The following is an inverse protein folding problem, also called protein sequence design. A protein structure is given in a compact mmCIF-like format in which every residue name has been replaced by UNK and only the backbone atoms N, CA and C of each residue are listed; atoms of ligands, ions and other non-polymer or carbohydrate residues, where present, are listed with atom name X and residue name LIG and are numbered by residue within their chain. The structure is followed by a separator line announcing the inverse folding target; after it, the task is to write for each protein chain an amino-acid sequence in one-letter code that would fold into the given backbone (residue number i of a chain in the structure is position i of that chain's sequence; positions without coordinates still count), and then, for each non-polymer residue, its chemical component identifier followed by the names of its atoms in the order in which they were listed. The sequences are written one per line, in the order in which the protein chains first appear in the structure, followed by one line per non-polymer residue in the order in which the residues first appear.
data_IF_569306411117
#
_entry.id   IF_569306411117
#
_cell.length_a   1.000
_cell.length_b   1.000
_cell.length_c   1.000
_cell.angle_alpha   90.00
_cell.angle_beta   90.00
_cell.angle_gamma   90.00
#
_symmetry.space_group_name_H-M   'P 1'
#
loop_
_entity.id
_entity.type
_entity.pdbx_description
1 polymer ?
#
# COMPACT_ATOMS: atom_id res chain seq x y z
N UNK A 1 -20.13 18.80 -11.16
CA UNK A 1 -19.11 17.48 -11.35
C UNK A 1 -19.69 16.28 -10.02
N UNK A 2 -19.91 14.92 -10.63
CA UNK A 2 -20.01 14.27 -9.86
C UNK A 2 -18.44 13.89 -9.35
N UNK A 3 -18.27 13.23 -7.97
CA UNK A 3 -17.22 12.91 -7.52
C UNK A 3 -16.87 11.70 -8.64
N UNK A 4 -15.20 11.66 -9.38
CA UNK A 4 -15.45 10.24 -9.71
C UNK A 4 -15.09 8.80 -9.13
N UNK A 5 -16.04 7.75 -9.57
CA UNK A 5 -16.14 6.55 -9.10
C UNK A 5 -14.67 5.91 -8.87
N UNK A 6 -14.50 5.30 -7.74
CA UNK A 6 -13.32 4.56 -6.93
C UNK A 6 -13.58 3.13 -7.44
N UNK A 7 -12.49 2.37 -7.99
CA UNK A 7 -12.30 0.98 -7.30
C UNK A 7 -11.13 0.15 -6.61
N UNK A 8 -11.86 -1.05 -6.44
CA UNK A 8 -9.71 -1.73 -6.28
C UNK A 8 -9.38 -2.83 -7.04
N UNK A 9 -8.47 -2.09 -7.73
CA UNK A 9 -7.96 -3.09 -9.15
C UNK A 9 -7.28 -4.50 -8.38
N UNK A 10 -6.89 -4.55 -7.34
CA UNK A 10 -5.93 -5.88 -6.84
C UNK A 10 -5.13 -5.49 -5.43
N UNK A 11 -4.77 -6.67 -5.06
CA UNK A 11 -4.65 -6.35 -3.61
C UNK A 11 -3.29 -7.65 -3.90
N UNK A 12 -1.94 -7.53 -2.67
CA UNK A 12 -1.22 -8.21 -2.62
C UNK A 12 -0.49 -8.22 -0.97
N UNK A 13 0.19 -9.15 -0.72
CA UNK A 13 0.73 -9.32 0.72
C UNK A 13 2.00 -10.60 0.64
N UNK A 14 2.34 -9.55 1.59
CA UNK A 14 4.08 -11.05 1.92
C UNK A 14 2.94 -12.19 2.89
N UNK A 15 3.30 -13.39 2.57
CA UNK A 15 3.22 -14.09 4.41
C UNK A 15 3.07 -13.47 5.65
N UNK A 16 2.25 -13.78 6.21
CA UNK A 16 2.39 -13.32 7.83
C UNK A 16 3.71 -13.96 8.81
N UNK A 17 4.53 -13.49 9.18
CA UNK A 17 5.48 -13.65 10.27
C UNK A 17 6.55 -12.83 10.29
N UNK A 18 8.04 -13.86 10.49
CA UNK A 18 9.38 -13.43 11.14
C UNK A 18 10.12 -13.92 10.37
N UNK A 19 11.03 -13.06 9.63
CA UNK A 19 12.03 -13.99 8.84
C UNK A 19 13.10 -13.02 8.57
N UNK A 20 13.17 -12.26 9.39
CA UNK A 20 14.44 -11.74 9.57
C UNK A 20 15.46 -11.03 8.50
N UNK A 21 14.19 -10.52 7.45
CA UNK A 21 14.87 -9.32 6.24
C UNK A 21 14.70 -7.93 6.34
N UNK A 22 14.99 -7.47 5.36
CA UNK A 22 14.71 -6.01 5.62
C UNK A 22 12.86 -5.53 5.40
N UNK A 23 13.00 -4.82 6.01
CA UNK A 23 11.00 -4.61 6.59
C UNK A 23 10.99 -4.09 4.58
N UNK A 24 11.49 -3.28 4.16
CA UNK A 24 11.28 -2.99 2.78
C UNK A 24 10.86 -4.27 1.72
N UNK A 25 12.14 -4.83 1.93
CA UNK A 25 11.76 -6.74 1.11
C UNK A 25 10.02 -6.78 1.20
N UNK A 26 9.15 -6.69 2.23
CA UNK A 26 8.49 -7.54 2.18
C UNK A 26 6.94 -6.47 1.79
N UNK A 27 7.44 -5.34 2.04
CA UNK A 27 6.27 -4.23 1.18
C UNK A 27 6.55 -4.33 -0.14
N UNK A 28 8.05 -4.30 -1.02
CA UNK A 28 8.12 -5.02 -1.99
C UNK A 28 7.36 -6.12 -2.60
N UNK A 29 7.32 -7.36 -1.98
CA UNK A 29 6.79 -8.57 -2.12
C UNK A 29 5.17 -7.54 -2.42
N UNK A 30 4.50 -7.59 -0.91
CA UNK A 30 2.68 -7.16 -1.55
C UNK A 30 2.77 -6.38 -2.62
N UNK A 31 3.79 -5.17 -3.01
CA UNK A 31 2.83 -4.06 -3.98
C UNK A 31 3.31 -5.29 -5.31
N UNK A 32 4.18 -5.87 -5.78
CA UNK A 32 4.59 -6.12 -6.49
C UNK A 32 3.41 -7.75 -6.86
N UNK A 33 2.83 -8.63 -6.00
CA UNK A 33 1.31 -9.19 -5.86
C UNK A 33 0.01 -7.91 -6.21
N UNK A 34 0.23 -7.00 -5.55
CA UNK A 34 -0.34 -6.41 -5.57
C UNK A 34 -1.03 -5.57 -7.29
N UNK A 35 0.04 -5.53 -7.79
CA UNK A 35 0.04 -4.76 -9.19
C UNK A 35 -0.44 -5.96 -10.47
N UNK A 36 0.51 -7.56 -10.08
CA UNK A 36 -0.26 -8.29 -10.73
C UNK A 36 -1.51 -8.78 -10.99
N UNK A 37 -2.13 -8.69 -9.42
CA UNK A 37 -3.42 -8.99 -9.22
C UNK A 37 -4.38 -8.00 -10.16
N UNK A 38 -3.85 -6.49 -10.04
CA UNK A 38 -4.41 -5.25 -10.78
C UNK A 38 -4.19 -5.59 -12.52
N UNK A 39 -3.07 -6.39 -12.99
CA UNK A 39 -2.68 -6.54 -14.86
C UNK A 39 -2.35 -4.89 -14.78
N UNK A 40 -1.41 -4.50 -13.76
CA UNK A 40 -0.79 -3.31 -14.21
C UNK A 40 1.05 -3.47 -13.98
N UNK A 41 1.64 -2.58 -14.83
CA UNK A 41 3.22 -2.28 -14.72
C UNK A 41 3.07 -1.07 -13.77
N UNK A 42 4.43 -1.26 -12.43
CA UNK A 42 4.44 -0.46 -12.25
C UNK A 42 5.03 1.18 -12.39
N UNK A 43 5.12 1.20 -13.86
CA UNK A 43 5.06 2.71 -14.74
C UNK A 43 3.84 3.28 -14.84
N UNK A 44 2.65 2.41 -14.81
CA UNK A 44 1.62 2.98 -14.47
C UNK A 44 0.88 3.55 -13.48
N UNK A 45 1.64 3.77 -12.50
CA UNK A 45 1.38 4.14 -10.95
C UNK A 45 1.48 5.19 -10.75
N UNK A 46 1.11 6.53 -10.84
CA UNK A 46 1.18 8.05 -10.72
C UNK A 46 1.86 8.34 -9.48
N UNK A 47 1.30 7.95 -8.48
CA UNK A 47 1.05 8.08 -7.02
C UNK A 47 1.46 6.60 -6.25
N UNK A 48 2.21 7.24 -5.51
CA UNK A 48 1.85 5.91 -3.67
C UNK A 48 1.78 6.65 -2.43
N UNK A 49 1.46 5.64 -1.57
CA UNK A 49 1.01 6.41 -0.24
C UNK A 49 1.15 5.09 0.63
N UNK A 50 2.21 5.22 1.23
CA UNK A 50 3.05 4.36 2.04
C UNK A 50 2.38 4.52 3.65
N UNK A 51 2.09 3.08 4.81
CA UNK A 51 2.51 3.81 6.07
C UNK A 51 3.26 2.58 6.64
N UNK A 52 3.64 2.94 7.89
CA UNK A 52 4.08 1.92 8.89
C UNK A 52 3.51 2.24 10.19
N UNK A 53 3.11 0.95 11.13
CA UNK A 53 2.79 1.47 12.60
C UNK A 53 4.17 1.42 13.19
N UNK A 54 4.74 1.83 13.84
CA UNK A 54 5.45 2.54 14.97
C UNK A 54 5.07 1.99 16.33
N UNK A 55 5.13 1.13 16.80
CA UNK A 55 4.38 0.65 18.13
C UNK A 55 2.87 1.30 18.41
N UNK A 56 1.94 0.62 17.47
CA UNK A 56 0.62 0.56 17.38
C UNK A 56 0.19 1.65 17.22
N UNK A 57 0.37 2.81 16.57
CA UNK A 57 -0.34 3.88 16.17
C UNK A 57 0.01 5.27 16.84
N UNK A 58 1.16 5.90 16.15
CA UNK A 58 0.86 7.53 16.62
C UNK A 58 -0.01 8.13 15.11
N UNK A 59 -0.80 9.10 15.31
CA UNK A 59 -1.29 9.72 14.00
C UNK A 59 -0.35 10.37 13.00
N UNK A 60 -0.13 10.12 11.92
CA UNK A 60 0.51 10.39 10.72
C UNK A 60 1.11 8.90 10.68
N UNK A 61 1.59 8.30 11.33
CA UNK A 61 1.85 6.53 10.70
C UNK A 61 0.88 5.74 10.18
N UNK A 62 -0.18 6.28 9.26
CA UNK A 62 -1.05 5.63 9.01
C UNK A 62 -1.54 5.57 7.65
N UNK A 63 -1.42 4.76 6.68
CA UNK A 63 -1.36 5.18 5.17
C UNK A 63 -2.73 6.21 4.85
N UNK A 64 -2.71 6.84 4.47
CA UNK A 64 -3.29 8.03 4.04
C UNK A 64 -3.68 8.94 4.97
N UNK A 65 -3.15 8.62 5.64
CA UNK A 65 -3.79 9.94 6.88
C UNK A 65 -3.32 11.35 6.76
N UNK A 66 -2.42 11.92 5.93
CA UNK A 66 -2.47 12.63 4.90
C UNK A 66 -2.87 13.28 3.91
N UNK A 67 -3.93 12.66 3.69
CA UNK A 67 -4.96 12.20 2.23
C UNK A 67 -6.68 12.39 2.24
N UNK A 68 -6.80 11.49 3.71
CA UNK A 68 -7.90 11.81 3.89
C UNK A 68 -8.79 13.03 4.55
N UNK A 69 -9.25 13.77 3.84
CA UNK A 69 -10.02 14.95 4.55
C UNK A 69 -10.83 14.51 5.46
N UNK A 70 -10.69 14.94 6.93
CA UNK A 70 -11.38 15.04 8.05
C UNK A 70 -13.16 15.59 7.58
#
# INVERSE_FOLDING_TARGET
MGVPEVAVLGVGMHPWGKWGKNFVEYGVVAAQEALKDAGLDWTDIQFVSGADTVRNGYPGYVAGATFAQA
#
